data_IF_266057748724
#
_entry.id   IF_266057748724
#
_cell.length_a   1.000
_cell.length_b   1.000
_cell.length_c   1.000
_cell.angle_alpha   90.00
_cell.angle_beta   90.00
_cell.angle_gamma   90.00
#
_symmetry.space_group_name_H-M   'P 1'
#
loop_
_entity.id
_entity.type
_entity.pdbx_description
1 polymer ?
#
# COMPACT_ATOMS: atom_id res chain seq x y z
N UNK A 1 22.91 31.68 27.96
CA UNK A 1 21.85 31.65 27.74
C UNK A 1 20.91 31.87 26.09
N UNK A 2 21.00 32.75 25.86
CA UNK A 2 20.96 33.96 24.41
C UNK A 2 20.93 32.65 23.31
N UNK A 3 22.16 32.33 23.09
CA UNK A 3 22.64 31.46 22.21
C UNK A 3 22.41 30.33 22.24
N UNK A 4 21.57 29.43 23.23
CA UNK A 4 21.01 28.04 23.55
C UNK A 4 19.01 28.09 22.89
N UNK A 5 18.45 29.43 23.23
CA UNK A 5 17.28 29.90 23.17
C UNK A 5 17.07 29.98 21.53
N UNK A 6 18.25 30.66 20.87
CA UNK A 6 18.07 31.00 19.59
C UNK A 6 18.30 29.53 18.88
N UNK A 7 19.39 28.61 19.42
CA UNK A 7 19.28 27.39 18.37
C UNK A 7 17.69 26.63 18.33
N UNK A 8 17.14 26.14 19.96
CA UNK A 8 16.38 25.62 19.84
C UNK A 8 14.60 26.43 19.46
N UNK A 9 14.81 27.22 19.03
CA UNK A 9 14.07 28.41 18.59
C UNK A 9 14.03 27.80 16.95
N UNK A 10 14.93 27.85 16.38
CA UNK A 10 15.29 27.93 14.91
C UNK A 10 15.15 26.60 14.90
N UNK A 11 15.69 25.39 15.22
CA UNK A 11 15.67 23.80 14.91
C UNK A 11 14.04 23.23 15.07
N UNK A 12 13.43 23.80 16.78
CA UNK A 12 12.03 23.79 16.65
C UNK A 12 10.91 24.48 15.94
N UNK A 13 11.29 25.29 15.50
CA UNK A 13 10.37 26.22 14.08
C UNK A 13 10.44 25.49 12.90
N UNK A 14 11.94 25.26 12.45
CA UNK A 14 12.03 24.18 10.90
C UNK A 14 11.88 23.05 11.10
N UNK A 15 11.95 22.15 11.98
CA UNK A 15 10.84 21.37 12.31
C UNK A 15 9.28 21.21 12.73
N UNK A 16 8.39 21.84 13.04
CA UNK A 16 7.30 22.47 13.31
C UNK A 16 6.79 22.85 11.70
N UNK A 17 7.84 23.39 10.81
CA UNK A 17 7.49 24.11 9.41
C UNK A 17 7.57 22.39 8.25
N UNK A 18 8.44 21.83 8.19
CA UNK A 18 8.42 20.64 7.91
C UNK A 18 7.47 19.38 8.16
N UNK A 19 7.10 19.48 9.53
CA UNK A 19 6.26 18.60 9.82
C UNK A 19 4.69 19.04 9.01
N UNK A 20 4.41 20.36 9.64
CA UNK A 20 3.08 20.52 8.87
C UNK A 20 2.90 21.18 7.08
N UNK A 21 4.25 21.49 6.79
CA UNK A 21 4.38 21.17 5.48
C UNK A 21 4.18 19.39 4.80
N UNK A 22 4.67 18.91 5.31
CA UNK A 22 4.53 17.57 4.97
C UNK A 22 3.76 16.88 5.21
N UNK A 23 2.82 17.44 6.19
CA UNK A 23 1.84 16.11 6.86
C UNK A 23 -0.18 16.20 5.52
N UNK A 24 0.21 17.30 4.98
CA UNK A 24 -1.07 17.42 3.87
C UNK A 24 -1.00 16.57 2.79
N UNK A 25 0.40 16.63 2.42
CA UNK A 25 1.02 15.31 1.60
C UNK A 25 1.09 14.13 1.90
N UNK A 26 1.15 13.42 2.87
CA UNK A 26 1.14 12.78 3.82
C UNK A 26 -0.09 12.22 3.90
N UNK A 27 -1.23 12.68 4.40
CA UNK A 27 -2.49 12.28 4.35
C UNK A 27 -3.42 12.30 3.14
N UNK A 28 -3.00 13.23 1.88
CA UNK A 28 -3.53 12.97 0.24
C UNK A 28 -3.22 11.39 0.09
N UNK A 29 -1.60 11.28 0.01
CA UNK A 29 -1.23 9.62 -0.55
C UNK A 29 -2.00 8.76 0.67
N UNK A 30 -2.71 8.91 1.71
CA UNK A 30 -2.75 7.65 2.38
C UNK A 30 -4.56 7.66 2.20
N UNK A 31 -5.04 8.99 1.92
CA UNK A 31 -6.41 8.67 1.60
C UNK A 31 -6.61 8.34 0.02
N UNK A 32 -5.68 8.51 -1.38
CA UNK A 32 -5.69 8.05 -2.48
C UNK A 32 -5.43 6.69 -2.59
N UNK A 33 -4.60 6.27 -1.71
CA UNK A 33 -4.21 4.79 -1.34
C UNK A 33 -5.65 3.80 -0.81
N UNK A 34 -6.53 4.52 0.31
CA UNK A 34 -7.36 4.29 0.78
C UNK A 34 -8.53 3.85 -0.32
N UNK A 35 -8.41 4.72 -1.00
CA UNK A 35 -9.78 4.62 -2.24
C UNK A 35 -9.18 3.64 -3.74
N UNK A 36 -7.94 4.03 -3.68
CA UNK A 36 -7.71 2.96 -4.73
C UNK A 36 -7.57 1.36 -4.19
N UNK A 37 -7.24 1.31 -3.14
CA UNK A 37 -7.19 -0.05 -2.55
C UNK A 37 -8.63 -0.77 -2.61
N UNK A 38 -9.41 0.43 -2.04
CA UNK A 38 -11.15 -0.20 -1.94
C UNK A 38 -12.03 -0.30 -3.38
N UNK A 39 -11.45 0.51 -4.24
CA UNK A 39 -12.17 0.21 -5.20
C UNK A 39 -13.08 -0.19 -5.92
N UNK A 40 -12.11 -1.27 -6.20
CA UNK A 40 -12.41 -2.80 -7.21
C UNK A 40 -13.35 -3.48 -6.07
N UNK A 41 -13.58 -3.44 -4.86
CA UNK A 41 -14.35 -4.03 -4.30
C UNK A 41 -15.55 -3.37 -4.14
N UNK A 42 -15.71 -1.89 -4.16
CA UNK A 42 -16.90 -1.33 -4.35
C UNK A 42 -17.23 -1.29 -5.55
N UNK A 43 -15.96 -1.32 -6.48
CA UNK A 43 -16.96 -1.80 -8.03
C UNK A 43 -17.90 -2.54 -8.55
N UNK A 44 -17.23 -3.75 -7.89
CA UNK A 44 -17.58 -4.96 -8.10
C UNK A 44 -18.88 -5.29 -7.21
N UNK A 45 -19.67 -4.55 -6.10
CA UNK A 45 -20.78 -4.27 -5.61
C UNK A 45 -21.65 -3.41 -6.16
N UNK A 46 -21.06 -2.52 -6.49
CA UNK A 46 -22.12 -1.47 -7.59
C UNK A 46 -22.58 -2.42 -8.94
N UNK A 47 -21.68 -2.99 -9.97
CA UNK A 47 -21.99 -3.49 -10.63
C UNK A 47 -23.04 -4.79 -10.67
N UNK A 48 -23.10 -5.50 -8.92
CA UNK A 48 -23.91 -6.33 -8.60
C UNK A 48 -25.28 -5.58 -8.35
N UNK A 49 -25.16 -4.37 -8.06
CA UNK A 49 -26.46 -3.56 -7.79
C UNK A 49 -26.72 -3.29 -9.20
N UNK A 50 -26.07 -2.58 -9.81
CA UNK A 50 -26.73 -2.09 -11.08
C UNK A 50 -27.61 -4.17 -11.95
N UNK A 51 -26.68 -4.75 -11.97
CA UNK A 51 -27.28 -5.79 -12.54
C UNK A 51 -29.10 -6.08 -12.41
N UNK A 52 -29.14 -5.72 -10.95
CA UNK A 52 -30.85 -5.80 -10.93
C UNK A 52 -31.58 -4.15 -10.99
N UNK A 53 -31.39 -3.75 -12.05
CA UNK A 53 -31.97 -2.46 -12.58
C UNK A 53 -31.97 -1.26 -11.67
N UNK A 54 -31.29 -1.28 -10.17
CA UNK A 54 -30.89 0.08 -9.74
C UNK A 54 -30.78 1.06 -10.59
N UNK A 55 -31.38 2.23 -10.36
CA UNK A 55 -30.41 3.66 -10.83
C UNK A 55 -29.22 3.84 -10.27
N UNK A 56 -28.09 4.32 -10.92
CA UNK A 56 -26.94 5.18 -10.11
C UNK A 56 -27.51 5.68 -9.08
N UNK A 57 -27.62 6.91 -8.57
CA UNK A 57 -27.71 7.27 -7.89
C UNK A 57 -28.75 6.47 -6.62
N UNK A 58 -29.38 5.24 -6.89
CA UNK A 58 -29.56 5.37 -5.61
C UNK A 58 -28.79 4.00 -5.15
N UNK A 59 -28.06 3.19 -5.89
CA UNK A 59 -26.86 2.48 -5.85
C UNK A 59 -25.82 3.45 -5.15
N UNK A 60 -25.27 4.74 -5.62
CA UNK A 60 -24.51 5.40 -4.22
C UNK A 60 -25.03 6.02 -2.94
N UNK A 61 -26.23 6.04 -3.08
CA UNK A 61 -26.80 5.61 -1.57
C UNK A 61 -26.64 4.18 -1.13
N UNK A 62 -26.62 3.44 -1.39
CA UNK A 62 -26.71 1.97 -0.97
C UNK A 62 -24.89 2.16 -0.83
N UNK A 63 -24.11 2.66 -1.49
CA UNK A 63 -22.33 2.46 -0.64
C UNK A 63 -22.18 3.68 0.05
N UNK A 64 -23.32 4.58 0.34
CA UNK A 64 -22.77 5.12 0.65
C UNK A 64 -23.06 4.96 2.91
N UNK A 65 -24.41 4.19 2.69
CA UNK A 65 -25.03 3.41 3.94
C UNK A 65 -24.33 2.28 4.67
N UNK A 66 -23.88 1.58 3.73
CA UNK A 66 -22.99 0.77 3.53
C UNK A 66 -21.69 1.00 4.61
N UNK A 67 -20.73 1.96 4.21
CA UNK A 67 -19.50 2.53 5.21
C UNK A 67 -18.42 1.30 5.16
N UNK A 68 -18.40 0.65 3.91
CA UNK A 68 -17.37 -0.44 4.17
C UNK A 68 -16.31 0.14 3.55
N UNK A 69 -16.34 0.81 2.92
CA UNK A 69 -15.33 1.12 1.53
C UNK A 69 -14.28 2.25 2.25
N UNK A 70 -14.40 2.94 3.22
CA UNK A 70 -13.35 4.10 4.09
C UNK A 70 -13.85 5.39 3.12
N UNK A 71 -12.48 5.90 2.79
CA UNK A 71 -12.51 7.34 2.28
C UNK A 71 -12.82 6.80 0.61
N UNK A 72 -13.23 6.00 -0.08
CA UNK A 72 -14.25 5.91 -1.18
C UNK A 72 -15.20 6.03 -1.15
N UNK A 73 -16.20 5.38 0.07
CA UNK A 73 -17.07 6.26 1.00
C UNK A 73 -17.50 7.66 0.82
N UNK A 74 -16.03 8.40 1.25
CA UNK A 74 -16.08 9.66 1.57
C UNK A 74 -16.02 10.29 -0.24
N UNK A 75 -16.01 9.91 -0.70
CA UNK A 75 -15.96 10.32 -2.29
C UNK A 75 -17.37 10.34 -3.12
N UNK A 76 -17.97 9.15 -2.97
CA UNK A 76 -19.16 8.87 -3.08
C UNK A 76 -20.01 9.49 -2.33
N UNK A 77 -20.09 10.43 -1.26
CA UNK A 77 -20.95 10.65 -0.50
C UNK A 77 -21.03 12.06 -1.14
N UNK A 78 -20.15 12.73 -1.16
CA UNK A 78 -19.86 13.73 -2.29
C UNK A 78 -20.69 13.79 -3.35
N UNK A 79 -20.93 12.92 -3.96
CA UNK A 79 -21.52 12.72 -5.10
C UNK A 79 -23.47 12.51 -4.83
N UNK A 80 -23.31 12.24 -3.75
CA UNK A 80 -24.82 11.95 -2.98
C UNK A 80 -25.26 13.30 -3.19
N UNK A 81 -24.48 13.84 -1.98
CA UNK A 81 -24.26 15.25 -1.40
C UNK A 81 -25.02 16.27 -2.15
N UNK A 82 -24.07 16.29 -3.73
CA UNK A 82 -24.27 17.46 -4.77
C UNK A 82 -25.73 17.05 -5.87
N UNK A 83 -26.41 15.57 -5.67
CA UNK A 83 -27.35 15.72 -6.04
C UNK A 83 -28.20 16.20 -5.05
N UNK A 84 -28.42 15.06 -3.92
CA UNK A 84 -29.46 15.63 -3.11
C UNK A 84 -30.06 17.13 -2.41
N UNK A 85 -28.73 17.50 -2.16
CA UNK A 85 -28.50 19.09 -1.17
C UNK A 85 -28.28 20.18 -2.29
N UNK A 86 -27.94 20.12 -3.37
CA UNK A 86 -26.88 21.04 -4.21
C UNK A 86 -28.19 21.09 -6.19
N UNK A 87 -28.65 19.87 -5.76
CA UNK A 87 -29.95 19.81 -6.83
C UNK A 87 -29.25 19.39 -8.46
N UNK A 88 -27.66 18.85 -8.32
CA UNK A 88 -27.34 18.91 -9.73
C UNK A 88 -27.48 17.41 -10.48
N UNK A 89 -27.25 17.70 -11.68
CA UNK A 89 -27.65 16.29 -12.47
C UNK A 89 -26.34 15.24 -11.76
N UNK A 90 -26.18 13.96 -12.24
CA UNK A 90 -25.22 12.65 -11.69
C UNK A 90 -24.49 13.30 -12.34
N UNK A 91 -24.17 13.45 -13.92
CA UNK A 91 -23.21 13.92 -14.49
C UNK A 91 -21.70 15.03 -14.08
N UNK A 92 -23.17 16.17 -13.53
CA UNK A 92 -22.38 17.22 -13.52
C UNK A 92 -21.71 16.79 -12.23
N UNK A 93 -22.70 16.32 -11.12
CA UNK A 93 -21.95 15.79 -9.71
C UNK A 93 -20.55 14.85 -9.78
N UNK A 94 -20.85 13.73 -10.72
CA UNK A 94 -20.00 12.68 -11.18
C UNK A 94 -18.12 13.22 -11.51
N UNK A 95 -17.93 14.65 -12.26
CA UNK A 95 -17.55 15.39 -12.87
C UNK A 95 -16.89 16.78 -12.09
N UNK A 96 -17.62 16.48 -11.10
CA UNK A 96 -17.19 18.02 -9.83
C UNK A 96 -16.54 17.56 -9.04
N UNK A 97 -16.61 15.90 -8.64
CA UNK A 97 -16.02 15.16 -7.71
C UNK A 97 -14.32 14.41 -8.25
N UNK A 98 -14.47 14.18 -9.41
CA UNK A 98 -13.50 13.77 -10.44
C UNK A 98 -12.60 14.53 -10.76
N UNK A 99 -13.05 16.25 -10.65
CA UNK A 99 -11.92 17.08 -10.73
C UNK A 99 -10.98 17.08 -9.82
N UNK A 100 -11.25 16.87 -8.25
CA UNK A 100 -10.88 16.98 -6.98
C UNK A 100 -10.18 15.84 -6.05
N UNK A 101 -10.94 14.27 -6.74
CA UNK A 101 -10.26 13.17 -6.47
C UNK A 101 -8.38 12.88 -6.19
N UNK A 102 -8.15 12.82 -4.93
CA UNK A 102 -6.68 12.69 -5.25
C UNK A 102 -6.34 11.15 -6.05
N UNK A 103 -7.43 10.11 -6.22
CA UNK A 103 -7.28 8.92 -6.88
C UNK A 103 -7.93 9.19 -8.20
N UNK A 104 -6.55 8.48 -9.36
CA UNK A 104 -6.64 8.94 -10.79
C UNK A 104 -7.21 7.53 -11.53
N UNK A 105 -7.44 6.18 -10.63
CA UNK A 105 -7.99 5.41 -11.13
C UNK A 105 -9.90 5.71 -10.69
N UNK A 106 -10.02 6.07 -9.28
CA UNK A 106 -11.51 6.82 -8.84
C UNK A 106 -11.70 7.88 -10.21
N UNK A 107 -10.75 8.66 -10.48
CA UNK A 107 -11.00 9.56 -11.41
C UNK A 107 -11.74 8.99 -13.12
N UNK A 108 -10.86 8.27 -13.25
CA UNK A 108 -11.34 7.40 -14.65
C UNK A 108 -12.32 6.61 -14.71
N UNK A 109 -12.90 6.17 -13.59
CA UNK A 109 -13.71 5.48 -13.21
C UNK A 109 -15.52 6.46 -13.50
N UNK A 110 -15.48 7.68 -12.79
CA UNK A 110 -16.33 8.32 -12.81
C UNK A 110 -16.34 9.14 -13.81
N UNK A 111 -15.33 9.26 -14.44
CA UNK A 111 -15.24 9.67 -16.69
C UNK A 111 -15.82 8.72 -17.10
N UNK A 112 -15.39 7.18 -17.15
CA UNK A 112 -16.58 6.35 -17.71
C UNK A 112 -17.66 6.10 -17.52
N UNK A 113 -18.47 6.09 -16.02
CA UNK A 113 -19.36 6.29 -15.58
C UNK A 113 -20.14 7.11 -16.67
N UNK A 114 -19.70 8.77 -16.81
CA UNK A 114 -20.45 9.52 -17.62
C UNK A 114 -20.14 9.35 -18.79
N UNK A 115 -19.00 8.75 -19.67
CA UNK A 115 -18.92 9.16 -21.31
C UNK A 115 -20.17 7.89 -21.51
N UNK A 116 -20.27 6.98 -20.33
CA UNK A 116 -21.28 5.67 -21.27
C UNK A 116 -22.78 6.14 -20.55
N UNK A 117 -22.85 6.73 -20.34
CA UNK A 117 -24.17 7.87 -20.19
C UNK A 117 -24.66 8.58 -21.15
N UNK A 118 -23.41 9.72 -21.45
CA UNK A 118 -23.53 10.41 -22.42
C UNK A 118 -23.83 10.09 -24.01
N UNK A 119 -23.39 8.72 -24.08
CA UNK A 119 -23.41 7.91 -25.38
C UNK A 119 -24.25 7.49 -25.52
N UNK A 120 -25.23 7.01 -24.44
CA UNK A 120 -26.47 6.30 -24.03
C UNK A 120 -26.16 4.60 -24.37
N UNK A 121 -24.79 4.23 -23.90
CA UNK A 121 -24.32 2.90 -23.35
C UNK A 121 -25.07 2.10 -22.64
N UNK A 122 -24.97 0.96 -22.65
CA UNK A 122 -24.81 0.35 -21.07
C UNK A 122 -24.35 0.37 -19.91
N UNK A 123 -24.55 0.83 -19.08
CA UNK A 123 -23.95 1.25 -17.92
C UNK A 123 -23.31 -0.30 -17.16
N UNK A 124 -24.57 -1.18 -17.35
CA UNK A 124 -24.64 -1.83 -15.96
C UNK A 124 -23.14 -2.98 -16.75
N UNK A 125 -23.09 -3.03 -18.08
CA UNK A 125 -22.42 -4.15 -18.65
C UNK A 125 -20.83 -3.33 -18.67
N UNK A 126 -20.61 -1.96 -18.50
CA UNK A 126 -19.73 -1.00 -18.03
C UNK A 126 -19.03 -1.43 -16.75
N UNK A 127 -19.95 -1.02 -15.71
CA UNK A 127 -19.76 -2.10 -14.37
C UNK A 127 -19.51 -3.17 -13.84
N UNK A 128 -19.70 -4.23 -14.86
CA UNK A 128 -19.48 -5.26 -14.81
C UNK A 128 -17.62 -5.39 -15.44
N UNK A 129 -17.35 -4.85 -16.59
CA UNK A 129 -16.46 -5.01 -16.86
C UNK A 129 -15.44 -4.37 -16.51
N UNK A 130 -15.47 -2.87 -15.66
CA UNK A 130 -14.49 -2.33 -14.79
C UNK A 130 -14.49 -3.08 -13.84
N UNK A 131 -15.68 -3.92 -12.83
CA UNK A 131 -15.19 -4.61 -11.76
C UNK A 131 -14.23 -5.71 -12.39
N UNK A 132 -14.69 -6.46 -13.08
CA UNK A 132 -13.13 -7.33 -13.61
C UNK A 132 -12.12 -7.11 -14.00
N UNK A 133 -11.48 -6.05 -14.70
CA UNK A 133 -10.72 -5.15 -15.19
C UNK A 133 -10.18 -4.77 -13.45
N UNK A 134 -10.59 -4.24 -12.65
CA UNK A 134 -10.14 -3.80 -11.55
C UNK A 134 -9.67 -4.89 -10.28
N UNK A 135 -10.97 -5.70 -10.42
CA UNK A 135 -10.66 -6.68 -9.87
C UNK A 135 -9.26 -7.72 -9.84
N UNK A 136 -9.43 -8.14 -11.77
CA UNK A 136 -7.76 -8.58 -12.05
C UNK A 136 -6.68 -8.04 -11.63
N UNK A 137 -6.55 -6.46 -11.96
CA UNK A 137 -5.90 -5.49 -11.86
C UNK A 137 -4.78 -6.00 -9.99
N UNK A 138 -6.66 -5.69 -9.01
CA UNK A 138 -6.11 -6.32 -7.83
C UNK A 138 -5.29 -7.44 -7.20
N UNK A 139 -5.80 -8.28 -7.95
CA UNK A 139 -5.28 -9.76 -8.16
C UNK A 139 -3.87 -10.04 -8.15
N UNK A 140 -3.40 -9.32 -9.30
CA UNK A 140 -2.44 -9.34 -9.73
C UNK A 140 -0.81 -9.02 -9.27
N UNK A 141 -1.50 -7.21 -8.36
CA UNK A 141 -0.74 -6.49 -7.51
C UNK A 141 -0.73 -7.87 -6.30
N UNK A 142 -1.91 -8.33 -5.58
CA UNK A 142 -1.34 -8.83 -4.68
C UNK A 142 -0.17 -10.07 -4.86
N UNK A 143 -0.54 -10.95 -5.85
CA UNK A 143 0.16 -11.71 -6.44
C UNK A 143 1.80 -11.61 -6.35
N UNK A 144 1.60 -10.26 -7.28
CA UNK A 144 3.10 -9.70 -7.27
C UNK A 144 4.10 -9.41 -5.47
N UNK A 145 2.72 -8.95 -4.35
CA UNK A 145 3.89 -8.78 -3.58
C UNK A 145 3.67 -10.12 -2.81
N UNK A 146 3.01 -10.85 -3.14
CA UNK A 146 3.48 -12.56 -2.16
C UNK A 146 4.33 -13.01 -3.10
N UNK A 147 4.88 -13.25 -4.21
CA UNK A 147 5.88 -13.57 -4.68
C UNK A 147 7.43 -13.01 -4.28
N UNK A 148 6.92 -11.96 -4.15
CA UNK A 148 8.23 -10.66 -3.45
C UNK A 148 8.19 -11.06 -1.65
N UNK A 149 7.54 -11.20 -1.44
CA UNK A 149 7.75 -12.29 0.14
C UNK A 149 8.10 -13.57 0.39
N UNK A 150 7.70 -14.12 -0.95
CA UNK A 150 8.16 -15.66 -0.98
C UNK A 150 9.86 -15.59 -1.31
N UNK A 151 9.92 -14.74 -2.05
CA UNK A 151 11.27 -14.24 -2.39
C UNK A 151 12.36 -13.72 -1.56
N UNK A 152 11.63 -13.23 -0.80
CA UNK A 152 12.66 -12.96 0.39
C UNK A 152 12.73 -14.09 1.68
N UNK A 153 11.71 -14.98 1.58
CA UNK A 153 11.68 -15.53 2.49
C UNK A 153 12.70 -17.22 2.19
N UNK A 154 12.86 -17.21 0.99
CA UNK A 154 13.70 -18.31 0.56
C UNK A 154 15.23 -17.73 0.58
N UNK A 155 15.45 -16.43 0.46
CA UNK A 155 16.83 -15.41 0.99
C UNK A 155 17.04 -15.79 2.37
N UNK A 156 16.02 -15.55 3.13
CA UNK A 156 16.07 -15.58 4.50
C UNK A 156 16.64 -17.49 4.51
N UNK A 157 16.04 -18.26 4.22
CA UNK A 157 16.19 -19.32 4.61
C UNK A 157 17.32 -20.18 4.20
N UNK A 158 17.76 -19.65 3.29
CA UNK A 158 19.09 -19.76 2.31
C UNK A 158 20.08 -19.50 2.96
N UNK A 159 20.66 -18.12 3.05
CA UNK A 159 21.38 -16.86 3.31
C UNK A 159 21.59 -17.02 4.91
N UNK A 160 20.50 -16.97 5.73
CA UNK A 160 20.38 -16.13 6.75
C UNK A 160 20.26 -17.52 8.14
N UNK A 161 19.56 -18.83 7.25
CA UNK A 161 19.38 -20.15 8.52
C UNK A 161 20.49 -20.71 7.76
N UNK A 162 20.63 -21.56 6.57
CA UNK A 162 21.32 -22.77 6.02
C UNK A 162 22.94 -22.38 5.93
N UNK A 163 23.41 -21.16 5.93
CA UNK A 163 24.74 -20.95 5.02
C UNK A 163 25.23 -20.64 6.50
N UNK A 164 24.76 -19.95 7.67
CA UNK A 164 25.49 -20.15 9.40
C UNK A 164 25.39 -21.78 9.62
N UNK A 165 24.54 -22.35 9.17
CA UNK A 165 24.29 -23.74 10.05
C UNK A 165 25.15 -24.45 9.59
N UNK A 166 25.37 -24.46 8.15
CA UNK A 166 26.58 -24.82 7.49
C UNK A 166 27.97 -24.24 7.50
N UNK A 167 28.30 -23.43 8.30
CA UNK A 167 29.31 -22.75 8.43
C UNK A 167 29.89 -23.17 9.81
N UNK A 168 29.04 -23.05 10.68
CA UNK A 168 29.27 -23.46 12.03
C UNK A 168 29.29 -25.26 12.18
N UNK A 169 28.48 -25.53 11.38
CA UNK A 169 28.43 -27.66 11.30
C UNK A 169 29.92 -27.83 10.88
N UNK A 170 29.88 -26.85 9.52
CA UNK A 170 31.55 -27.45 9.02
C UNK A 170 32.96 -27.13 10.19
N UNK A 171 33.43 -25.48 10.72
CA UNK A 171 34.12 -25.62 11.36
C UNK A 171 33.73 -26.52 12.79
N UNK A 172 32.87 -26.72 13.49
CA UNK A 172 32.81 -27.64 14.38
C UNK A 172 33.42 -29.12 14.41
N UNK A 173 33.59 -29.69 13.24
CA UNK A 173 34.09 -31.07 12.94
C UNK A 173 35.59 -30.50 12.64
N UNK A 174 36.09 -29.38 12.11
CA UNK A 174 37.59 -29.10 12.17
C UNK A 174 37.59 -28.94 13.41
N UNK A 175 37.04 -28.41 14.40
CA UNK A 175 37.26 -28.12 15.79
C UNK A 175 37.52 -29.20 16.21
N UNK A 176 36.48 -30.12 16.50
CA UNK A 176 36.65 -31.58 17.24
C UNK A 176 38.14 -32.11 16.78
N UNK A 177 38.92 -32.08 15.60
CA UNK A 177 40.02 -32.61 15.48
C UNK A 177 41.39 -31.88 15.73
N UNK A 178 40.91 -30.61 16.26
CA UNK A 178 42.19 -29.66 17.04
C UNK A 178 42.89 -28.69 15.73
N UNK A 179 41.67 -28.91 14.56
CA UNK A 179 42.15 -27.98 13.65
C UNK A 179 42.31 -26.12 14.15
N UNK A 180 43.53 -25.85 13.24
CA UNK A 180 43.38 -24.26 13.66
C UNK A 180 43.17 -24.03 12.26
N UNK A 181 42.81 -22.53 11.97
CA UNK A 181 42.48 -22.14 10.53
C UNK A 181 43.30 -20.85 10.79
N UNK A 182 44.27 -21.02 9.93
CA UNK A 182 45.80 -20.15 9.47
C UNK A 182 45.85 -19.81 11.27
N UNK A 183 46.46 -18.83 11.70
CA UNK A 183 46.78 -18.50 13.12
C UNK A 183 45.67 -18.69 14.10
N UNK A 184 44.62 -18.74 13.79
CA UNK A 184 43.45 -18.33 14.95
C UNK A 184 42.89 -20.11 14.95
N UNK A 185 42.60 -20.21 16.45
CA UNK A 185 41.41 -21.43 16.98
C UNK A 185 40.06 -21.08 15.95
N UNK A 186 39.46 -22.23 15.71
CA UNK A 186 38.54 -21.95 14.80
C UNK A 186 37.30 -22.57 15.92
N UNK A 187 37.64 -22.50 17.80
CA UNK A 187 36.59 -21.65 18.44
C UNK A 187 36.30 -20.44 18.58
N UNK A 188 37.57 -19.90 17.90
CA UNK A 188 37.39 -18.29 18.06
C UNK A 188 36.65 -18.01 17.38
N UNK A 189 36.48 -18.54 15.92
CA UNK A 189 36.18 -18.09 14.65
C UNK A 189 34.85 -18.36 15.09
N UNK A 190 34.06 -19.75 14.68
CA UNK A 190 32.80 -19.68 15.27
C UNK A 190 32.38 -19.24 16.09
N UNK A 191 32.53 -18.91 17.56
CA UNK A 191 31.95 -17.67 18.32
C UNK A 191 32.03 -16.36 17.81
N UNK A 192 32.86 -15.95 16.77
CA UNK A 192 32.97 -14.39 16.84
C UNK A 192 31.73 -14.16 15.67
N UNK A 193 31.62 -15.56 14.64
CA UNK A 193 30.69 -16.07 13.75
C UNK A 193 29.43 -16.15 14.16
N UNK A 194 29.11 -17.00 15.09
CA UNK A 194 27.20 -17.06 15.63
C UNK A 194 27.31 -15.44 16.36
N UNK A 195 28.00 -15.02 17.12
CA UNK A 195 28.10 -13.80 18.26
C UNK A 195 28.14 -12.42 17.48
N UNK A 196 28.82 -12.56 16.56
CA UNK A 196 29.10 -10.94 15.93
C UNK A 196 28.55 -11.01 13.96
N UNK A 197 28.89 -12.16 13.76
CA UNK A 197 28.35 -12.26 11.91
C UNK A 197 27.24 -12.53 11.59
N UNK A 198 26.46 -13.35 12.22
CA UNK A 198 25.08 -13.71 12.32
C UNK A 198 24.02 -12.70 12.63
N UNK A 199 24.23 -11.98 14.01
CA UNK A 199 23.38 -10.99 14.17
C UNK A 199 23.46 -9.82 13.65
N UNK A 200 25.00 -9.16 12.47
CA UNK A 200 24.91 -8.11 11.87
C UNK A 200 24.26 -8.58 10.50
N UNK A 201 24.32 -10.29 9.86
CA UNK A 201 23.73 -10.18 9.06
C UNK A 201 22.41 -9.65 8.86
N UNK A 202 21.43 -10.68 10.12
CA UNK A 202 20.32 -10.42 10.41
C UNK A 202 19.82 -8.90 10.56
N UNK A 203 20.60 -8.35 11.59
CA UNK A 203 20.07 -6.79 11.09
C UNK A 203 20.41 -6.16 9.97
N UNK A 204 21.23 -6.24 9.19
CA UNK A 204 21.23 -6.48 7.68
C UNK A 204 20.00 -6.31 6.57
N UNK A 205 19.36 -7.34 7.13
CA UNK A 205 18.46 -8.01 6.23
C UNK A 205 17.00 -7.39 6.78
N UNK A 206 16.93 -7.00 8.03
CA UNK A 206 16.07 -6.01 8.40
C UNK A 206 15.88 -4.77 8.07
N UNK A 207 16.91 -4.25 7.75
CA UNK A 207 17.30 -2.83 7.11
C UNK A 207 17.02 -3.02 5.23
N UNK A 208 17.03 -3.89 4.95
CA UNK A 208 17.15 -4.36 4.12
C UNK A 208 15.13 -4.51 3.17
N UNK A 209 14.74 -5.41 4.07
CA UNK A 209 12.98 -5.69 3.84
C UNK A 209 12.33 -4.11 4.52
N UNK A 210 12.90 -3.09 5.24
CA UNK A 210 12.10 -1.99 5.67
C UNK A 210 12.33 -0.76 4.33
N UNK A 211 13.57 -0.93 4.24
CA UNK A 211 13.91 -0.06 2.68
C UNK A 211 12.94 -0.69 1.33
N UNK A 212 13.26 -2.16 1.00
CA UNK A 212 12.58 -2.73 -0.07
C UNK A 212 11.38 -3.15 0.03
N UNK A 213 10.17 -3.07 1.44
CA UNK A 213 9.13 -3.02 1.02
C UNK A 213 8.18 -2.12 0.51
N UNK A 214 7.32 -2.91 -0.10
CA UNK A 214 6.45 -2.33 -1.59
C UNK A 214 5.28 -1.60 -0.24
N UNK A 215 4.92 -0.33 -1.12
CA UNK A 215 4.07 0.26 -0.37
C UNK A 215 2.63 -0.25 -0.81
N UNK A 216 1.90 -1.34 -0.56
CA UNK A 216 0.63 -2.14 -0.80
C UNK A 216 -0.54 -1.31 -0.26
#
# INVERSE_FOLDING_TARGET
ALIRAIVIATVGGTTAFIVLYLYPFQKLKDRARSITTNLPFAITNMAAVASSGVPPAKMFRLIVESKDYGEFTAEIEKVVQYIELFGYDLMTSLRSVAAVTPSKPLKEFFEGIVNTIESGGDLTGFLGQKADETMDSYEMERKKYNDTIATYSDIYTGILIAAPLFFVSALSLVSMLGGKVGSLDVNVIIVAGTYVIIPLMNIGFIIFLTVSQPDV
#
